data_IF_831270928203
#
_entry.id   IF_831270928203
#
_cell.length_a   1.000
_cell.length_b   1.000
_cell.length_c   1.000
_cell.angle_alpha   90.00
_cell.angle_beta   90.00
_cell.angle_gamma   90.00
#
_symmetry.space_group_name_H-M   'P 1'
#
loop_
_entity.id
_entity.type
_entity.pdbx_description
1 polymer ?
#
# COMPACT_ATOMS: atom_id res chain seq x y z
N UNK A 1 8.21 16.20 -26.82
CA UNK A 1 6.59 16.42 -26.45
C UNK A 1 6.47 14.18 -27.08
N UNK A 2 6.77 13.83 -25.63
CA UNK A 2 6.55 12.45 -25.69
C UNK A 2 4.45 11.88 -25.54
N UNK A 3 4.13 10.90 -26.62
CA UNK A 3 3.22 10.69 -26.60
C UNK A 3 2.32 10.18 -24.79
N UNK A 4 1.24 10.73 -24.95
CA UNK A 4 0.06 9.92 -23.66
C UNK A 4 -0.33 8.75 -24.47
N UNK A 5 0.84 7.59 -23.70
CA UNK A 5 0.24 6.16 -23.66
C UNK A 5 -1.00 6.24 -22.77
N UNK A 6 -2.00 5.81 -23.90
CA UNK A 6 -3.25 5.30 -23.94
C UNK A 6 -3.87 3.98 -22.70
N UNK A 7 -4.41 4.77 -21.66
CA UNK A 7 -3.96 3.79 -20.65
C UNK A 7 -5.51 3.05 -20.86
N UNK A 8 -5.28 1.57 -20.86
CA UNK A 8 -6.85 0.15 -20.95
C UNK A 8 -6.75 -0.28 -20.06
N UNK A 9 -7.86 -0.95 -19.76
CA UNK A 9 -8.10 -1.53 -18.81
C UNK A 9 -9.14 -2.39 -19.72
N UNK A 10 -8.72 -4.05 -19.12
CA UNK A 10 -9.38 -4.89 -19.46
C UNK A 10 -9.98 -5.87 -18.34
N UNK A 11 -11.41 -5.58 -19.21
CA UNK A 11 -12.45 -6.84 -18.44
C UNK A 11 -12.24 -7.97 -18.38
N UNK A 12 -13.29 -8.67 -17.09
CA UNK A 12 -13.16 -10.56 -17.01
C UNK A 12 -13.68 -11.09 -17.84
N UNK A 13 -14.43 -10.31 -19.04
CA UNK A 13 -15.51 -10.79 -20.67
C UNK A 13 -14.12 -10.12 -21.72
N UNK A 14 -12.61 -9.69 -21.42
CA UNK A 14 -12.10 -9.56 -21.93
C UNK A 14 -12.07 -8.62 -23.17
N UNK A 15 -12.95 -7.55 -22.75
CA UNK A 15 -13.15 -6.19 -23.60
C UNK A 15 -12.14 -5.41 -23.23
N UNK A 16 -11.27 -4.57 -23.96
CA UNK A 16 -10.74 -3.44 -23.75
C UNK A 16 -11.33 -1.96 -23.63
N UNK A 17 -11.16 -1.52 -22.75
CA UNK A 17 -11.75 -0.11 -22.57
C UNK A 17 -10.68 1.13 -22.18
N UNK A 18 -10.81 2.54 -22.65
CA UNK A 18 -10.03 3.70 -22.45
C UNK A 18 -10.38 3.90 -21.28
N UNK A 19 -8.85 4.20 -20.74
CA UNK A 19 -9.25 4.89 -18.82
C UNK A 19 -8.37 6.60 -18.96
N UNK A 20 -9.22 6.97 -17.83
CA UNK A 20 -8.24 8.08 -17.90
C UNK A 20 -7.38 8.48 -16.29
N UNK A 21 -6.18 9.07 -16.13
CA UNK A 21 -5.87 8.87 -14.97
C UNK A 21 -6.65 9.97 -14.51
N UNK A 22 -6.82 10.00 -13.27
CA UNK A 22 -7.74 11.00 -12.22
C UNK A 22 -7.04 11.65 -11.31
N UNK A 23 -5.68 11.05 -10.98
CA UNK A 23 -4.80 11.04 -10.11
C UNK A 23 -4.14 10.07 -9.42
N UNK A 24 -2.95 10.49 -9.07
CA UNK A 24 -2.19 9.61 -8.63
C UNK A 24 -1.48 9.59 -6.74
N UNK A 25 -1.06 9.00 -6.43
CA UNK A 25 -0.20 9.00 -4.69
C UNK A 25 0.74 8.35 -4.37
N UNK A 26 2.35 8.98 -4.89
CA UNK A 26 3.31 7.85 -4.85
C UNK A 26 3.40 7.70 -3.53
N UNK A 27 3.34 8.30 -2.49
CA UNK A 27 3.62 7.69 -1.32
C UNK A 27 3.25 6.45 -0.24
N UNK A 28 2.07 6.19 -1.17
CA UNK A 28 1.05 5.42 -0.93
C UNK A 28 0.92 4.22 -1.55
N UNK A 29 1.82 4.56 -3.10
CA UNK A 29 1.45 3.69 -4.08
C UNK A 29 -0.10 3.59 -4.73
N UNK A 30 -0.54 4.42 -4.67
CA UNK A 30 -2.22 4.71 -5.35
C UNK A 30 -2.34 5.33 -6.43
N UNK A 31 -3.32 4.96 -7.37
CA UNK A 31 -3.57 5.61 -8.99
C UNK A 31 -5.00 5.41 -8.59
N UNK A 32 -5.59 6.13 -9.08
CA UNK A 32 -7.66 6.17 -9.50
C UNK A 32 -7.17 6.55 -11.12
N UNK A 33 -7.78 5.40 -11.79
CA UNK A 33 -8.44 5.82 -13.03
C UNK A 33 -9.66 5.48 -13.29
N UNK A 34 -10.51 6.56 -13.99
CA UNK A 34 -11.42 6.61 -14.70
C UNK A 34 -12.39 5.59 -16.16
N UNK A 35 -13.14 5.10 -15.77
CA UNK A 35 -13.26 4.49 -17.02
C UNK A 35 -15.46 4.81 -17.22
N UNK A 36 -15.51 4.42 -18.33
CA UNK A 36 -16.80 4.51 -18.93
C UNK A 36 -17.92 3.61 -18.40
N UNK A 37 -18.97 3.69 -17.36
CA UNK A 37 -19.82 3.04 -16.36
C UNK A 37 -20.56 2.18 -17.19
N UNK A 38 -20.80 2.33 -18.59
CA UNK A 38 -21.77 1.44 -19.17
C UNK A 38 -21.42 -0.12 -19.72
N UNK A 39 -19.61 -0.18 -19.43
CA UNK A 39 -18.96 -1.48 -19.46
C UNK A 39 -19.04 -1.84 -18.48
N UNK A 40 -19.30 -1.69 -16.89
CA UNK A 40 -18.95 -2.09 -16.04
C UNK A 40 -20.60 -2.42 -15.05
N UNK A 41 -21.14 -3.81 -15.00
CA UNK A 41 -21.81 -4.38 -14.66
C UNK A 41 -22.40 -5.18 -13.02
N UNK A 42 -20.58 -4.60 -12.36
CA UNK A 42 -20.62 -5.00 -10.83
C UNK A 42 -19.77 -3.95 -10.41
N UNK A 43 -19.47 -3.49 -8.98
CA UNK A 43 -18.76 -3.14 -8.07
C UNK A 43 -18.45 -3.72 -7.19
N UNK A 44 -17.64 -4.12 -6.68
CA UNK A 44 -16.76 -4.89 -5.16
C UNK A 44 -17.36 -3.50 -4.11
N UNK A 45 -17.45 -3.92 -3.10
CA UNK A 45 -18.38 -3.50 -2.24
C UNK A 45 -16.16 -3.09 -1.04
N UNK A 46 -16.35 -2.58 -0.46
CA UNK A 46 -14.98 -2.35 0.43
C UNK A 46 -15.55 -2.67 2.20
N UNK A 47 -15.24 -3.51 3.09
CA UNK A 47 -15.11 -3.21 4.37
C UNK A 47 -14.01 -2.62 4.64
N UNK A 48 -14.46 -2.29 6.03
CA UNK A 48 -13.16 -1.34 7.45
C UNK A 48 -11.92 -2.87 7.23
N UNK A 49 -11.00 -2.17 7.06
CA UNK A 49 -9.63 -3.16 7.51
C UNK A 49 -9.40 -2.99 9.57
N UNK A 50 -9.91 -1.94 10.20
CA UNK A 50 -9.91 -1.88 11.06
C UNK A 50 -10.42 -3.15 12.01
N UNK A 51 -11.25 -3.87 11.61
CA UNK A 51 -11.81 -4.52 11.93
C UNK A 51 -11.60 -6.16 11.69
N UNK A 52 -10.53 -6.02 10.67
CA UNK A 52 -9.63 -7.34 10.51
C UNK A 52 -8.84 -8.07 12.37
N UNK A 53 -8.87 -9.10 11.71
CA UNK A 53 -8.22 -10.06 13.18
C UNK A 53 -7.39 -11.08 12.42
N UNK A 54 -6.24 -11.41 12.88
CA UNK A 54 -5.35 -12.23 12.58
C UNK A 54 -5.90 -13.47 12.61
N UNK A 55 -5.67 -14.69 11.63
CA UNK A 55 -6.19 -16.01 11.38
C UNK A 55 -7.66 -15.60 10.14
N UNK A 56 -7.73 -14.50 9.99
CA UNK A 56 -9.22 -14.30 9.39
C UNK A 56 -8.98 -15.13 7.58
N UNK A 57 -9.54 -15.81 6.97
CA UNK A 57 -9.33 -15.95 5.78
C UNK A 57 -8.99 -15.00 4.72
N UNK A 58 -8.42 -14.70 3.45
CA UNK A 58 -8.38 -13.81 2.43
C UNK A 58 -7.86 -14.46 1.01
N UNK A 59 -8.83 -13.61 0.29
CA UNK A 59 -8.28 -14.28 -1.25
C UNK A 59 -7.95 -12.88 -1.73
N UNK A 60 -6.52 -13.30 -2.22
CA UNK A 60 -5.71 -12.03 -3.35
C UNK A 60 -5.96 -12.01 -4.63
N UNK A 61 -6.93 -11.16 -5.25
CA UNK A 61 -6.77 -11.58 -6.88
C UNK A 61 -5.90 -10.55 -7.47
N UNK A 62 -5.44 -10.79 -8.77
CA UNK A 62 -4.77 -10.25 -9.37
C UNK A 62 -4.38 -11.16 -10.90
N UNK A 63 -3.58 -10.74 -11.87
CA UNK A 63 -3.17 -11.01 -13.46
C UNK A 63 -1.79 -10.92 -13.36
N UNK A 64 -1.14 -11.85 -12.71
CA UNK A 64 0.32 -12.38 -12.72
C UNK A 64 0.68 -12.84 -14.53
N UNK A 65 1.46 -11.56 -14.65
CA UNK A 65 2.31 -11.85 -16.25
C UNK A 65 1.26 -11.89 -17.58
N UNK A 66 0.36 -10.47 -17.47
CA UNK A 66 -0.70 -10.17 -18.09
C UNK A 66 -1.70 -10.98 -18.21
N UNK A 67 -2.72 -10.33 -19.38
CA UNK A 67 -3.77 -11.23 -19.61
C UNK A 67 -4.11 -12.19 -20.15
N UNK A 68 -2.64 -13.24 -19.94
CA UNK A 68 -2.94 -14.44 -20.07
C UNK A 68 -3.40 -15.51 -18.73
N UNK A 69 -2.35 -15.08 -17.66
CA UNK A 69 -2.97 -15.53 -16.38
C UNK A 69 -4.06 -14.08 -15.62
N UNK A 70 -4.43 -13.23 -16.61
CA UNK A 70 -5.52 -12.15 -15.60
C UNK A 70 -6.48 -13.14 -14.55
N UNK A 71 -6.75 -12.80 -13.50
CA UNK A 71 -7.80 -13.40 -13.02
C UNK A 71 -7.38 -14.93 -12.09
N UNK A 72 -5.98 -14.83 -11.84
CA UNK A 72 -5.23 -15.54 -10.80
C UNK A 72 -5.46 -15.22 -9.41
N UNK A 73 -6.30 -16.16 -8.52
CA UNK A 73 -6.39 -16.01 -7.10
C UNK A 73 -5.08 -16.66 -6.13
N UNK A 74 -4.83 -16.09 -4.88
CA UNK A 74 -4.29 -16.71 -4.35
C UNK A 74 -4.98 -16.78 -2.83
N UNK A 75 -5.17 -17.36 -2.11
CA UNK A 75 -5.46 -17.69 -0.95
C UNK A 75 -4.60 -17.82 0.45
N UNK A 76 -5.07 -16.96 1.76
CA UNK A 76 -3.87 -17.06 2.63
C UNK A 76 -4.71 -16.50 4.22
N UNK A 77 -4.25 -16.29 4.84
CA UNK A 77 -5.03 -15.58 6.05
C UNK A 77 -4.10 -14.05 6.24
N UNK A 78 -4.85 -12.96 7.25
CA UNK A 78 -4.38 -12.59 7.82
C UNK A 78 -3.29 -12.85 9.07
N UNK A 79 -1.95 -12.18 8.67
CA UNK A 79 -0.88 -12.73 9.51
C UNK A 79 -0.78 -11.66 10.61
N UNK A 80 -0.83 -10.30 9.99
CA UNK A 80 -1.03 -9.49 11.05
C UNK A 80 -1.81 -8.05 10.43
N UNK A 81 -2.66 -7.55 11.54
CA UNK A 81 -3.39 -6.56 10.46
C UNK A 81 -3.17 -5.00 10.20
N UNK A 82 -1.84 -4.83 10.67
CA UNK A 82 -0.79 -3.56 10.85
C UNK A 82 0.36 -3.80 11.03
N UNK A 83 1.31 -3.49 10.10
CA UNK A 83 2.82 -3.56 10.30
C UNK A 83 3.45 -2.26 9.81
N UNK A 84 4.47 -1.63 10.56
CA UNK A 84 4.74 -0.30 10.08
C UNK A 84 6.06 -0.93 8.84
N UNK A 85 5.84 -0.46 7.86
CA UNK A 85 6.93 -1.42 6.42
C UNK A 85 7.56 0.07 5.99
N UNK A 86 8.97 0.19 5.70
CA UNK A 86 9.90 0.64 4.98
C UNK A 86 8.99 0.80 3.60
N UNK A 87 8.50 1.88 2.76
CA UNK A 87 8.95 2.49 1.33
C UNK A 87 10.14 2.97 1.00
N UNK A 88 10.58 2.14 -0.23
CA UNK A 88 11.98 2.49 -0.61
C UNK A 88 11.46 3.11 -2.01
N UNK A 89 12.06 3.71 -2.40
CA UNK A 89 12.13 4.70 -4.34
C UNK A 89 12.87 3.49 -5.04
N UNK A 90 13.26 4.26 -6.30
CA UNK A 90 13.79 2.63 -7.29
C UNK A 90 15.58 3.00 -6.79
N UNK A 91 15.94 3.99 -6.60
CA UNK A 91 17.15 3.92 -5.71
C UNK A 91 17.72 3.44 -4.25
N UNK A 92 16.33 2.40 -4.10
CA UNK A 92 16.34 1.20 -2.82
C UNK A 92 16.61 2.49 -1.76
N UNK A 93 16.31 3.63 -1.37
CA UNK A 93 16.29 4.36 -0.65
C UNK A 93 14.77 4.26 0.33
N UNK A 94 15.08 4.61 1.56
CA UNK A 94 13.92 4.55 2.33
C UNK A 94 13.34 5.94 2.08
N UNK A 95 11.98 6.07 1.90
CA UNK A 95 11.37 7.80 1.39
C UNK A 95 10.16 8.23 2.02
N UNK A 96 9.52 6.73 2.94
CA UNK A 96 8.65 7.38 4.07
C UNK A 96 8.19 5.66 4.64
N UNK A 97 7.85 5.29 5.57
CA UNK A 97 7.38 3.99 6.11
C UNK A 97 5.58 4.43 5.36
N UNK A 98 5.11 3.03 5.94
CA UNK A 98 3.79 2.03 5.22
C UNK A 98 3.04 1.53 6.64
N UNK A 99 1.87 1.95 6.97
CA UNK A 99 1.02 0.56 7.51
C UNK A 99 0.17 0.03 7.01
N UNK A 100 0.87 -1.44 6.55
CA UNK A 100 0.25 -2.30 6.08
C UNK A 100 -0.54 -3.47 6.56
N UNK A 101 -1.57 -4.31 6.20
CA UNK A 101 -2.05 -5.08 6.03
C UNK A 101 -0.86 -6.49 5.98
N UNK A 102 -0.71 -7.78 6.59
CA UNK A 102 0.48 -8.61 6.04
C UNK A 102 -0.59 -10.31 5.97
N UNK A 103 -0.76 -10.56 4.88
CA UNK A 103 -1.04 -11.59 4.86
C UNK A 103 0.20 -12.77 4.04
N UNK A 104 -0.29 -14.08 4.24
CA UNK A 104 0.67 -15.30 4.17
C UNK A 104 0.11 -15.84 2.37
N UNK A 105 -0.67 -14.84 2.03
CA UNK A 105 -2.05 -15.36 0.28
C UNK A 105 -0.40 -15.04 -0.19
N UNK A 106 -0.04 -15.92 -1.17
CA UNK A 106 1.55 -15.17 -2.51
C UNK A 106 0.99 -14.67 -3.06
N UNK A 107 1.24 -13.39 -2.57
CA UNK A 107 1.32 -11.85 -3.60
C UNK A 107 2.95 -11.88 -4.92
N UNK A 108 2.66 -12.03 -5.77
CA UNK A 108 3.44 -11.94 -6.78
C UNK A 108 3.01 -10.80 -7.44
N UNK A 109 4.35 -10.20 -8.54
CA UNK A 109 4.19 -9.12 -9.36
C UNK A 109 2.88 -9.80 -10.51
N UNK A 110 2.13 -8.47 -11.08
CA UNK A 110 0.71 -8.76 -11.37
C UNK A 110 0.07 -8.90 -10.26
N UNK A 111 0.02 -9.27 -9.47
CA UNK A 111 -1.29 -9.09 -7.91
C UNK A 111 -1.11 -8.04 -7.45
N UNK A 112 0.05 -6.96 -7.59
CA UNK A 112 -0.08 -5.76 -7.25
C UNK A 112 -1.14 -4.59 -7.60
N UNK A 113 -1.79 -3.73 -7.20
CA UNK A 113 -3.15 -3.07 -7.39
C UNK A 113 -4.51 -3.65 -8.09
N UNK A 114 -4.18 -5.24 -7.58
CA UNK A 114 -5.34 -6.03 -7.40
C UNK A 114 -5.51 -5.91 -6.04
N UNK A 115 -7.26 -6.52 -5.61
CA UNK A 115 -8.15 -6.64 -5.04
C UNK A 115 -7.10 -7.38 -3.51
N UNK A 116 -7.14 -7.36 -2.13
CA UNK A 116 -6.95 -8.30 -1.48
C UNK A 116 -8.61 -8.53 -0.58
N UNK A 117 -9.48 -9.88 -0.64
CA UNK A 117 -11.09 -9.76 0.15
C UNK A 117 -11.08 -10.41 0.95
N UNK A 118 -11.62 -10.96 1.84
CA UNK A 118 -12.82 -11.25 3.12
C UNK A 118 -13.60 -12.38 2.37
N UNK A 119 -13.59 -13.13 2.96
CA UNK A 119 -14.73 -14.45 2.51
C UNK A 119 -16.30 -13.90 2.37
N UNK A 120 -16.37 -12.52 2.37
CA UNK A 120 -17.51 -12.37 1.75
C UNK A 120 -17.85 -11.62 0.78
N UNK A 121 -16.57 -11.52 0.14
CA UNK A 121 -15.90 -10.90 -1.41
C UNK A 121 -15.67 -9.52 -1.38
N UNK A 122 -15.77 -8.99 -0.06
CA UNK A 122 -15.55 -7.62 0.36
C UNK A 122 -13.95 -7.13 0.28
N UNK A 123 -13.81 -6.38 -0.53
CA UNK A 123 -12.63 -5.76 -0.43
C UNK A 123 -11.87 -5.07 0.67
N UNK A 124 -10.99 -5.52 1.36
CA UNK A 124 -10.64 -4.76 2.89
C UNK A 124 -8.92 -5.12 2.65
N UNK A 125 -8.00 -4.74 1.33
CA UNK A 125 -7.04 -3.94 1.07
C UNK A 125 -6.72 -4.02 -0.42
N UNK A 126 -5.39 -3.62 -1.34
CA UNK A 126 -5.32 -2.99 -2.16
C UNK A 126 -3.59 -4.29 -2.06
N UNK A 127 -3.27 -5.10 -2.91
CA UNK A 127 -2.38 -5.78 -3.13
C UNK A 127 -1.15 -4.87 -3.60
N UNK A 128 -0.04 -4.66 -2.73
CA UNK A 128 1.59 -4.15 -2.78
C UNK A 128 2.64 -4.94 -2.80
N UNK A 129 3.10 -4.98 -4.10
CA UNK A 129 4.48 -5.92 -3.89
C UNK A 129 5.23 -5.19 -3.52
N UNK A 130 5.75 -3.67 -3.27
CA UNK A 130 6.66 -2.82 -3.35
C UNK A 130 7.49 -2.89 -1.99
N UNK A 131 6.93 -3.67 -0.86
CA UNK A 131 7.70 -3.47 0.32
C UNK A 131 7.88 -4.88 1.02
N UNK A 132 8.27 -5.73 -0.13
CA UNK A 132 8.71 -7.30 0.08
C UNK A 132 10.30 -7.65 0.41
N UNK A 133 10.99 -6.13 0.27
CA UNK A 133 12.57 -6.17 0.32
C UNK A 133 12.89 -5.85 1.99
N UNK A 134 13.50 -6.82 2.49
CA UNK A 134 14.18 -6.65 3.84
C UNK A 134 15.57 -5.43 3.68
N UNK A 135 15.86 -4.89 4.56
CA UNK A 135 17.22 -3.92 4.66
C UNK A 135 18.36 -4.86 4.02
N UNK A 136 18.62 -5.80 3.77
CA UNK A 136 19.71 -6.46 3.90
C UNK A 136 19.75 -7.24 2.34
N UNK A 137 18.55 -7.17 1.58
CA UNK A 137 18.39 -8.07 0.61
C UNK A 137 17.54 -9.33 0.30
N UNK A 138 17.55 -9.85 1.47
CA UNK A 138 16.58 -11.41 1.81
C UNK A 138 15.46 -11.54 1.08
N UNK A 139 15.19 -12.36 0.18
CA UNK A 139 14.05 -12.47 -0.42
C UNK A 139 13.41 -13.08 0.79
N UNK A 140 12.01 -12.22 1.28
CA UNK A 140 10.84 -13.01 2.21
C UNK A 140 9.83 -13.61 1.28
N UNK A 141 10.02 -15.07 1.62
CA UNK A 141 8.87 -15.96 1.22
C UNK A 141 7.62 -16.05 2.34
N UNK A 142 6.33 -15.72 1.85
CA UNK A 142 5.30 -15.59 2.75
C UNK A 142 4.99 -14.63 3.14
N UNK A 143 5.63 -13.35 3.26
CA UNK A 143 5.41 -12.06 3.09
C UNK A 143 4.57 -11.42 2.59
N UNK A 144 3.50 -11.65 2.36
CA UNK A 144 2.26 -10.63 1.56
C UNK A 144 1.91 -9.42 2.25
N UNK A 145 2.04 -8.21 1.25
CA UNK A 145 1.48 -6.63 2.29
C UNK A 145 0.03 -6.25 1.33
N UNK A 146 -0.67 -6.03 1.88
CA UNK A 146 -2.01 -5.31 1.25
C UNK A 146 -1.81 -3.22 2.01
N UNK A 147 -2.26 -2.59 1.31
CA UNK A 147 -2.57 -0.92 1.99
C UNK A 147 -4.02 -1.42 2.12
N UNK A 148 -3.98 -0.89 3.62
CA UNK A 148 -5.51 -1.60 4.23
C UNK A 148 -6.84 -0.52 3.65
N UNK A 149 -7.71 -1.36 3.51
CA UNK A 149 -9.31 -0.18 2.71
C UNK A 149 -9.48 1.13 3.10
N UNK A 150 -9.93 1.00 4.84
CA UNK A 150 -9.78 2.63 5.03
C UNK A 150 -9.01 3.21 4.76
N UNK A 151 -7.51 3.24 4.33
CA UNK A 151 -6.77 4.61 3.95
C UNK A 151 -6.52 4.65 2.34
N UNK A 152 -7.12 3.28 1.44
CA UNK A 152 -7.86 3.17 0.38
C UNK A 152 -8.75 4.16 -0.23
N UNK A 153 -10.04 4.23 0.49
CA UNK A 153 -11.01 4.77 0.54
C UNK A 153 -10.81 6.47 1.07
N UNK A 154 -9.90 6.57 1.96
CA UNK A 154 -9.74 7.47 2.13
C UNK A 154 -8.95 8.39 1.01
N UNK A 155 -7.74 7.76 0.32
CA UNK A 155 -6.98 8.55 -0.78
C UNK A 155 -7.94 8.42 -1.85
N UNK A 156 -8.56 7.72 -2.23
CA UNK A 156 -9.64 7.72 -3.47
C UNK A 156 -10.19 8.89 -2.99
N UNK A 157 -10.96 9.43 -1.96
CA UNK A 157 -12.12 10.11 -2.04
C UNK A 157 -11.73 11.46 -2.10
N UNK A 158 -10.38 11.70 -1.80
CA UNK A 158 -9.09 13.18 -2.11
C UNK A 158 -9.12 13.22 -3.67
N UNK A 159 -8.07 12.37 -4.00
CA UNK A 159 -7.44 12.15 -5.09
C UNK A 159 -9.27 12.27 -6.53
N UNK A 160 -10.57 11.69 -6.00
CA UNK A 160 -11.22 11.94 -6.77
C UNK A 160 -11.89 13.23 -6.93
N UNK A 161 -11.66 13.86 -5.61
CA UNK A 161 -12.50 15.13 -5.69
C UNK A 161 -11.44 16.56 -5.48
N UNK A 162 -9.89 16.57 -5.53
CA UNK A 162 -8.80 16.97 -5.76
C UNK A 162 -8.23 17.38 -7.22
N UNK A 163 -8.20 15.75 -7.69
CA UNK A 163 -6.99 15.23 -8.58
C UNK A 163 -5.49 14.90 -8.10
N UNK A 164 -5.36 15.35 -6.60
CA UNK A 164 -3.84 15.21 -5.70
C UNK A 164 -4.23 15.17 -4.18
N UNK A 165 -3.30 14.51 -3.82
CA UNK A 165 -3.46 14.36 -2.33
C UNK A 165 -2.32 15.79 -1.67
N UNK A 166 -3.10 16.69 -0.63
CA UNK A 166 -1.90 17.45 0.10
C UNK A 166 -2.07 16.91 1.47
N UNK A 167 -0.66 16.68 1.81
CA UNK A 167 -0.31 16.27 3.12
C UNK A 167 0.48 17.84 3.78
N UNK A 168 -0.08 18.06 4.75
CA UNK A 168 0.58 18.96 5.68
C UNK A 168 1.85 18.71 6.10
N UNK A 169 2.87 18.93 6.18
CA UNK A 169 3.90 18.70 7.06
C UNK A 169 4.27 19.53 8.08
N UNK A 170 4.62 18.98 9.61
CA UNK A 170 4.59 19.84 10.75
C UNK A 170 6.06 20.65 10.45
N UNK A 171 7.03 19.73 10.05
CA UNK A 171 8.86 20.26 9.90
C UNK A 171 9.73 19.94 11.10
N UNK A 172 9.12 18.24 11.43
CA UNK A 172 9.73 18.35 12.27
C UNK A 172 9.92 15.93 12.08
N UNK A 173 10.85 16.18 12.62
CA UNK A 173 10.92 14.51 12.83
C UNK A 173 11.17 14.08 14.42
N UNK A 174 10.04 13.22 14.48
CA UNK A 174 10.70 12.00 15.64
C UNK A 174 11.27 11.06 15.97
N UNK A 175 11.94 10.48 16.87
CA UNK A 175 13.19 9.73 16.91
C UNK A 175 12.72 9.11 18.79
N UNK A 176 12.34 7.87 18.29
CA UNK A 176 12.11 7.03 19.98
C UNK A 176 13.78 7.34 20.85
N UNK A 177 13.65 6.91 21.96
CA UNK A 177 15.08 7.55 22.52
C UNK A 177 16.27 6.50 22.75
N UNK A 178 15.14 4.79 22.14
CA UNK A 178 15.98 4.21 22.18
C UNK A 178 16.59 3.63 20.84
N UNK A 179 16.33 4.74 19.79
CA UNK A 179 16.54 4.60 18.24
C UNK A 179 17.88 5.93 18.24
N UNK A 180 17.92 6.52 19.36
CA UNK A 180 19.17 7.83 19.45
C UNK A 180 20.43 7.28 18.87
N UNK A 181 21.31 7.56 18.32
CA UNK A 181 22.78 7.15 18.55
C UNK A 181 23.49 7.97 19.34
N UNK A 182 24.62 7.66 20.22
CA UNK A 182 25.58 8.22 20.60
C UNK A 182 25.44 9.82 20.49
N UNK A 183 26.02 10.12 19.31
CA UNK A 183 26.19 11.25 19.06
C UNK A 183 24.73 12.10 19.31
N UNK A 184 23.69 11.66 18.76
CA UNK A 184 22.43 12.48 18.64
C UNK A 184 22.47 12.86 20.81
N UNK A 185 22.32 11.69 21.12
CA UNK A 185 22.37 11.80 23.01
C UNK A 185 22.96 12.86 23.56
N UNK A 186 24.58 12.63 22.90
CA UNK A 186 25.31 14.09 23.54
C UNK A 186 24.84 15.22 22.87
N UNK A 187 24.84 15.65 21.25
CA UNK A 187 23.95 16.94 21.03
C UNK A 187 22.68 17.47 21.23
N UNK A 188 21.87 16.38 22.03
CA UNK A 188 20.43 16.99 22.74
C UNK A 188 21.05 17.15 24.22
N UNK A 189 22.27 16.70 24.89
CA UNK A 189 22.56 16.90 26.29
C UNK A 189 21.46 15.78 26.75
N UNK A 190 21.39 14.45 26.56
CA UNK A 190 20.21 13.81 26.85
C UNK A 190 20.50 12.96 28.83
N UNK A 191 19.96 13.44 29.28
CA UNK A 191 20.33 12.74 30.40
C UNK A 191 20.16 11.04 30.47
N UNK A 192 21.56 10.67 30.91
CA UNK A 192 21.84 9.24 30.89
C UNK A 192 20.77 8.48 31.84
N UNK A 193 19.60 8.88 32.34
CA UNK A 193 18.70 8.11 33.59
C UNK A 193 17.28 8.25 32.30
N UNK A 194 17.53 8.81 31.30
CA UNK A 194 16.26 9.05 30.58
C UNK A 194 16.84 7.82 29.45
N UNK A 195 15.85 6.43 29.76
CA UNK A 195 16.02 5.31 28.66
C UNK A 195 14.11 5.34 27.53
N UNK A 196 13.71 6.39 27.39
CA UNK A 196 12.26 6.07 27.19
C UNK A 196 11.95 7.55 26.64
N UNK A 197 11.07 7.76 25.87
CA UNK A 197 9.94 8.73 25.40
C UNK A 197 10.99 9.05 24.01
N UNK A 198 10.35 10.36 23.47
CA UNK A 198 10.51 10.52 22.12
C UNK A 198 11.02 12.16 22.12
N UNK A 199 11.94 12.02 21.20
CA UNK A 199 13.31 13.03 21.11
C UNK A 199 12.68 14.05 19.80
N UNK A 200 12.07 15.32 19.62
CA UNK A 200 11.72 16.24 18.47
C UNK A 200 12.26 17.32 18.18
N UNK A 201 12.62 16.91 16.32
CA UNK A 201 13.59 17.59 16.04
C UNK A 201 12.97 18.52 15.10
N UNK A 202 13.57 20.11 14.90
CA UNK A 202 12.83 20.26 13.44
C UNK A 202 13.48 20.07 12.56
N UNK A 203 13.03 20.33 11.45
CA UNK A 203 13.03 19.45 9.98
C UNK A 203 13.46 20.88 8.96
#
# INVERSE_FOLDING_TARGET
MADSDQLQVILSDGRKIAAQKVGTDPETDLAVLKVNSKYINQVAKFASSKNLVPGQPVIAVGSPLGSQYATSVTQGIISAKSRVVNVVNEQGQVTNEATVIQTDAAINPGNSGGPLVNEQGQVIGINSMKLSRSGDGTAIEGMGFAIPSDEVVNILNQLVKNGKIVRPKLGIRVLDVTDLTRKDKKRIHLPNNIQEGVAVFFS
#
